data_IF_074635533140
#
_entry.id   IF_074635533140
#
_cell.length_a   1.000
_cell.length_b   1.000
_cell.length_c   1.000
_cell.angle_alpha   90.00
_cell.angle_beta   90.00
_cell.angle_gamma   90.00
#
_symmetry.space_group_name_H-M   'P 1'
#
loop_
_entity.id
_entity.type
_entity.pdbx_description
1 polymer ?
#
# COMPACT_ATOMS: atom_id res chain seq x y z
N UNK A 1 -1.27 -69.35 12.85
CA UNK A 1 -0.98 -69.47 13.94
C UNK A 1 -0.72 -67.93 14.67
N UNK A 2 -1.87 -67.10 15.87
CA UNK A 2 -2.13 -65.77 15.68
C UNK A 2 -0.66 -65.85 17.14
N UNK A 3 0.19 -64.52 17.18
CA UNK A 3 1.29 -64.01 17.91
C UNK A 3 0.71 -63.85 19.48
N UNK A 4 1.39 -64.12 20.48
CA UNK A 4 1.24 -63.70 21.56
C UNK A 4 1.22 -62.36 22.01
N UNK A 5 0.30 -61.81 22.81
CA UNK A 5 -0.25 -60.79 23.04
C UNK A 5 0.97 -59.27 23.44
N UNK A 6 1.86 -60.06 24.34
CA UNK A 6 2.96 -58.94 24.19
C UNK A 6 4.05 -58.98 23.18
N UNK A 7 4.46 -59.95 22.51
CA UNK A 7 5.41 -60.38 20.67
C UNK A 7 4.61 -59.00 19.98
N UNK A 8 3.28 -59.12 20.08
CA UNK A 8 2.57 -57.78 19.00
C UNK A 8 2.59 -56.39 19.47
N UNK A 9 2.19 -56.28 20.41
CA UNK A 9 2.43 -55.19 21.37
C UNK A 9 4.34 -54.21 21.11
N UNK A 10 5.05 -55.43 21.38
CA UNK A 10 6.75 -54.83 21.05
C UNK A 10 6.55 -54.21 19.60
N UNK A 11 6.11 -55.32 18.58
CA UNK A 11 6.58 -54.67 17.61
C UNK A 11 5.49 -54.00 16.75
N UNK A 12 4.69 -53.52 17.21
CA UNK A 12 3.60 -52.61 16.96
C UNK A 12 4.36 -50.96 17.92
N UNK A 13 4.77 -50.87 19.00
CA UNK A 13 5.60 -50.12 19.62
C UNK A 13 6.85 -49.81 18.76
N UNK A 14 7.17 -50.56 18.01
CA UNK A 14 8.34 -50.31 17.44
C UNK A 14 7.63 -49.57 16.27
N UNK A 15 7.02 -50.38 15.07
CA UNK A 15 6.33 -49.30 14.24
C UNK A 15 5.46 -48.26 14.98
N UNK A 16 5.13 -48.12 16.10
CA UNK A 16 4.69 -46.48 15.84
C UNK A 16 5.53 -45.65 15.94
N UNK A 17 6.69 -45.94 16.69
CA UNK A 17 7.52 -45.27 16.90
C UNK A 17 8.23 -44.87 15.18
N UNK A 18 8.64 -46.07 14.82
CA UNK A 18 8.86 -45.72 13.27
C UNK A 18 8.10 -44.08 12.47
N UNK A 19 6.73 -44.39 12.36
CA UNK A 19 5.71 -43.80 11.69
C UNK A 19 5.31 -42.67 12.71
N UNK A 20 5.30 -42.46 13.73
CA UNK A 20 4.29 -41.67 14.02
C UNK A 20 5.35 -40.72 14.91
N UNK A 21 6.35 -41.19 15.62
CA UNK A 21 7.72 -39.86 16.16
C UNK A 21 8.53 -39.08 15.38
N UNK A 22 9.16 -38.32 15.82
CA UNK A 22 9.74 -37.02 15.07
C UNK A 22 10.73 -37.62 13.84
N UNK A 23 10.83 -36.93 12.41
CA UNK A 23 11.57 -37.30 11.44
C UNK A 23 13.06 -36.91 12.07
N UNK A 24 13.46 -36.24 12.76
CA UNK A 24 15.40 -35.97 13.21
C UNK A 24 15.64 -36.91 13.92
N UNK A 25 14.83 -37.54 14.59
CA UNK A 25 15.19 -38.97 15.57
C UNK A 25 16.05 -39.89 14.49
N UNK A 26 15.28 -40.04 13.02
CA UNK A 26 15.45 -41.22 11.98
C UNK A 26 17.08 -41.04 11.44
N UNK A 27 16.92 -42.58 10.56
CA UNK A 27 18.47 -42.78 10.11
C UNK A 27 17.90 -41.86 8.65
N UNK A 28 19.41 -41.68 7.88
CA UNK A 28 19.30 -40.87 6.67
C UNK A 28 18.52 -42.10 5.74
N UNK A 29 18.67 -42.91 5.64
CA UNK A 29 17.37 -44.02 5.04
C UNK A 29 16.27 -43.87 4.75
N UNK A 30 15.99 -43.79 6.13
CA UNK A 30 14.62 -43.93 6.77
C UNK A 30 13.71 -42.52 5.97
N UNK A 31 14.49 -40.90 6.75
CA UNK A 31 14.62 -39.62 6.06
C UNK A 31 14.19 -40.05 4.70
N UNK A 32 14.97 -40.38 3.86
CA UNK A 32 14.88 -40.50 2.12
C UNK A 32 13.26 -40.97 1.65
N UNK A 33 13.27 -42.30 1.94
CA UNK A 33 11.72 -43.06 2.09
C UNK A 33 10.70 -42.32 2.64
N UNK A 34 10.86 -41.51 3.60
CA UNK A 34 9.89 -41.28 4.41
C UNK A 34 9.65 -39.43 3.24
N UNK A 35 10.76 -38.74 3.12
CA UNK A 35 10.55 -37.42 2.31
C UNK A 35 9.77 -38.08 0.60
N UNK A 36 10.64 -39.02 0.53
CA UNK A 36 9.95 -39.49 -0.89
C UNK A 36 8.35 -39.96 -1.34
N UNK A 37 7.93 -40.53 0.07
CA UNK A 37 6.57 -40.55 -0.26
C UNK A 37 5.77 -39.63 -0.10
N UNK A 38 6.41 -38.73 1.05
CA UNK A 38 5.69 -37.37 0.75
C UNK A 38 5.47 -36.31 0.20
N UNK A 39 6.64 -36.31 -1.12
CA UNK A 39 6.18 -36.06 -2.35
C UNK A 39 5.63 -36.49 -2.98
N UNK A 40 5.46 -37.83 -2.64
CA UNK A 40 4.23 -38.56 -4.03
C UNK A 40 3.00 -38.65 -3.54
N UNK A 41 2.77 -38.08 -2.12
CA UNK A 41 1.61 -38.07 -1.26
C UNK A 41 1.35 -36.11 -1.87
N UNK A 42 2.23 -35.26 -1.71
CA UNK A 42 1.92 -33.79 -1.69
C UNK A 42 1.76 -33.22 -3.41
N UNK A 43 1.10 -33.94 -4.21
CA UNK A 43 1.36 -33.65 -5.58
C UNK A 43 0.47 -32.73 -5.81
N UNK A 44 -0.31 -32.24 -5.20
CA UNK A 44 -1.62 -30.69 -5.04
C UNK A 44 -0.25 -29.50 -4.58
N UNK A 45 0.44 -29.58 -3.55
CA UNK A 45 1.55 -29.02 -3.38
C UNK A 45 2.40 -28.50 -3.94
N UNK A 46 3.28 -29.62 -4.63
CA UNK A 46 3.86 -29.64 -5.83
C UNK A 46 3.58 -29.02 -7.17
N UNK A 47 2.44 -29.29 -7.46
CA UNK A 47 1.70 -28.49 -8.53
C UNK A 47 1.65 -27.18 -8.67
N UNK A 48 0.97 -26.57 -7.34
CA UNK A 48 0.35 -25.37 -6.84
C UNK A 48 1.74 -24.89 -6.54
N UNK A 49 2.78 -25.05 -6.27
CA UNK A 49 4.24 -24.84 -6.11
C UNK A 49 4.38 -24.31 -7.63
N UNK A 50 4.94 -25.40 -8.75
CA UNK A 50 5.21 -25.38 -9.52
C UNK A 50 4.43 -24.20 -10.49
N UNK A 51 3.20 -24.06 -10.33
CA UNK A 51 2.42 -23.20 -11.06
C UNK A 51 2.56 -22.06 -10.65
N UNK A 52 2.56 -21.48 -9.59
CA UNK A 52 3.10 -20.35 -9.02
C UNK A 52 4.36 -19.92 -9.30
N UNK A 53 5.33 -20.78 -9.26
CA UNK A 53 6.69 -19.75 -9.75
C UNK A 53 6.74 -19.60 -10.82
N UNK A 54 6.22 -20.39 -12.28
CA UNK A 54 6.16 -19.60 -13.55
C UNK A 54 4.94 -18.74 -14.13
N UNK A 55 4.22 -18.31 -12.95
CA UNK A 55 3.23 -17.12 -12.82
C UNK A 55 3.91 -15.62 -12.05
N UNK A 56 5.02 -15.83 -11.01
CA UNK A 56 5.05 -15.19 -10.30
C UNK A 56 6.26 -14.11 -11.27
N UNK A 57 7.05 -14.49 -12.53
CA UNK A 57 7.84 -13.50 -12.80
C UNK A 57 7.04 -12.78 -13.69
N UNK A 58 5.74 -13.37 -14.23
CA UNK A 58 4.71 -12.65 -15.25
C UNK A 58 4.59 -11.62 -14.47
N UNK A 59 3.94 -12.17 -12.89
CA UNK A 59 2.99 -11.13 -12.26
C UNK A 59 4.25 -9.55 -11.78
N UNK A 60 5.12 -10.18 -11.46
CA UNK A 60 6.65 -9.12 -11.30
C UNK A 60 6.61 -8.10 -12.63
N UNK A 61 6.56 -8.98 -13.74
CA UNK A 61 7.00 -8.10 -14.95
C UNK A 61 5.78 -6.71 -15.30
N UNK A 62 4.08 -7.19 -14.96
CA UNK A 62 3.26 -6.92 -15.47
C UNK A 62 3.39 -5.11 -14.08
N UNK A 63 3.90 -5.91 -12.62
CA UNK A 63 4.48 -4.53 -11.68
C UNK A 63 4.99 -3.28 -12.55
N UNK A 64 6.28 -3.93 -12.82
CA UNK A 64 7.40 -3.63 -13.51
C UNK A 64 6.97 -2.09 -14.26
N UNK A 65 6.03 -3.22 -15.43
CA UNK A 65 5.72 -2.11 -16.48
C UNK A 65 5.25 -0.78 -16.64
N UNK A 66 5.92 0.14 -16.80
CA UNK A 66 5.90 1.45 -16.99
C UNK A 66 5.82 2.56 -16.37
N UNK A 67 6.57 1.86 -14.90
CA UNK A 67 6.93 2.21 -13.33
C UNK A 67 7.35 3.85 -13.85
N UNK A 68 6.83 4.89 -13.28
CA UNK A 68 8.15 6.33 -13.22
C UNK A 68 8.69 6.10 -12.31
N UNK A 69 9.87 7.31 -12.16
CA UNK A 69 10.92 7.37 -11.65
C UNK A 69 10.83 7.18 -9.87
N UNK A 70 9.58 7.67 -9.68
CA UNK A 70 8.97 7.64 -8.38
C UNK A 70 7.28 8.29 -7.82
N UNK A 71 6.79 7.69 -7.03
CA UNK A 71 5.54 7.25 -6.88
C UNK A 71 4.97 7.31 -6.10
N UNK A 72 3.72 7.90 -5.42
CA UNK A 72 3.11 7.52 -3.92
C UNK A 72 2.57 6.25 -3.62
N UNK A 73 2.39 5.34 -2.78
CA UNK A 73 1.74 4.80 -1.80
C UNK A 73 0.52 4.11 -2.30
N UNK A 74 -0.21 4.80 -3.41
CA UNK A 74 -1.90 4.68 -3.80
C UNK A 74 -1.38 4.13 -5.19
N UNK A 75 -0.48 4.38 -6.27
CA UNK A 75 0.11 4.04 -7.50
C UNK A 75 0.62 2.61 -7.37
N UNK A 76 1.61 2.62 -5.97
CA UNK A 76 2.34 1.01 -6.10
C UNK A 76 0.94 0.24 -5.51
N UNK A 77 -0.08 0.52 -5.14
CA UNK A 77 -1.11 -0.21 -4.36
C UNK A 77 -1.79 -0.56 -5.74
N UNK A 78 -1.85 0.38 -6.44
CA UNK A 78 -2.92 0.41 -8.01
C UNK A 78 -1.95 -0.76 -8.78
N UNK A 79 -0.91 -0.66 -8.75
CA UNK A 79 0.10 -1.43 -9.24
C UNK A 79 -0.05 -3.12 -8.99
N UNK A 80 0.16 -3.14 -8.01
CA UNK A 80 0.07 -4.29 -6.58
C UNK A 80 -0.90 -5.59 -7.39
N UNK A 81 -2.05 -4.60 -7.14
CA UNK A 81 -3.00 -5.38 -7.24
C UNK A 81 -3.70 -5.57 -8.52
N UNK A 82 -3.44 -5.39 -9.62
CA UNK A 82 -2.74 -5.53 -10.99
C UNK A 82 -2.28 -6.58 -11.13
N UNK A 83 -0.90 -6.69 -9.88
CA UNK A 83 -0.28 -7.46 -10.21
C UNK A 83 -0.57 -8.79 -9.85
N UNK A 84 -1.59 -8.99 -9.03
CA UNK A 84 -1.95 -9.98 -7.41
C UNK A 84 -3.29 -10.39 -8.66
N UNK A 85 -3.94 -9.53 -9.40
CA UNK A 85 -4.83 -9.91 -10.24
C UNK A 85 -4.53 -11.32 -11.51
N UNK A 86 -2.94 -10.55 -12.43
CA UNK A 86 -2.49 -11.89 -13.24
C UNK A 86 -1.95 -13.25 -12.06
N UNK A 87 -1.77 -12.90 -10.77
CA UNK A 87 -0.98 -14.06 -9.94
C UNK A 87 -2.14 -14.85 -9.60
N UNK A 88 -3.73 -14.36 -9.28
CA UNK A 88 -4.78 -14.99 -8.83
C UNK A 88 -5.80 -15.50 -10.16
N UNK A 89 -5.42 -15.45 -11.30
CA UNK A 89 -5.90 -15.74 -12.79
C UNK A 89 -5.34 -17.21 -12.91
N UNK A 90 -4.17 -17.04 -12.68
CA UNK A 90 -3.57 -18.14 -13.10
C UNK A 90 -2.50 -19.34 -12.28
N UNK A 91 -2.69 -18.84 -11.16
CA UNK A 91 -2.03 -19.71 -9.82
C UNK A 91 -3.33 -20.19 -9.06
N UNK A 92 -3.10 -21.70 -8.57
CA UNK A 92 -4.19 -22.11 -7.44
C UNK A 92 -3.35 -23.13 -7.05
N UNK A 93 -3.97 -23.88 -5.73
CA UNK A 93 -3.58 -24.34 -4.72
C UNK A 93 -3.22 -24.29 -3.52
N UNK A 94 -2.41 -25.21 -2.77
CA UNK A 94 -2.35 -24.72 -1.28
C UNK A 94 -0.87 -23.58 -0.82
N UNK A 95 -0.28 -23.53 -1.80
CA UNK A 95 0.74 -22.55 -2.12
C UNK A 95 0.47 -21.27 -2.30
N UNK A 96 -0.65 -21.05 -2.65
CA UNK A 96 -1.11 -19.57 -3.10
C UNK A 96 -0.31 -18.48 -2.47
N UNK A 97 -0.91 -18.33 -1.25
CA UNK A 97 -0.49 -17.81 -0.28
C UNK A 97 0.74 -17.40 -0.14
N UNK A 98 1.58 -18.28 -0.22
CA UNK A 98 2.89 -18.05 0.11
C UNK A 98 3.80 -16.97 -0.87
N UNK A 99 3.28 -17.21 -2.43
CA UNK A 99 3.40 -16.83 -3.58
C UNK A 99 2.75 -15.72 -3.70
N UNK A 100 1.53 -15.16 -3.07
CA UNK A 100 0.99 -13.71 -2.88
C UNK A 100 2.35 -13.16 -2.11
N UNK A 101 2.69 -13.31 -0.74
CA UNK A 101 3.35 -12.67 0.45
C UNK A 101 4.95 -12.72 -0.35
N UNK A 102 5.22 -13.52 -1.48
CA UNK A 102 6.56 -13.06 -1.95
C UNK A 102 6.41 -12.28 -3.02
N UNK A 103 5.34 -12.20 -3.65
CA UNK A 103 4.96 -11.23 -4.75
C UNK A 103 4.64 -9.97 -4.08
N UNK A 104 3.94 -9.70 -2.99
CA UNK A 104 3.85 -8.39 -2.16
C UNK A 104 5.51 -7.66 -2.01
N UNK A 105 6.85 -8.45 -1.08
CA UNK A 105 7.78 -8.09 -0.61
C UNK A 105 8.02 -7.83 -1.82
N UNK A 106 8.34 -8.73 -3.00
CA UNK A 106 9.31 -7.90 -4.41
C UNK A 106 8.53 -6.89 -4.64
N UNK A 107 7.49 -6.48 -4.93
CA UNK A 107 7.07 -4.92 -5.43
C UNK A 107 7.05 -4.10 -4.04
N UNK A 108 6.93 -4.12 -2.78
CA UNK A 108 7.45 -3.41 -1.87
C UNK A 108 8.96 -3.42 -1.97
N UNK A 109 9.80 -4.21 -1.92
CA UNK A 109 11.46 -4.04 -2.29
C UNK A 109 11.29 -2.70 -3.36
N UNK A 110 11.02 -3.21 -4.53
CA UNK A 110 11.06 -2.27 -5.85
C UNK A 110 10.90 -0.58 -5.43
N UNK A 111 9.37 -0.76 -4.76
CA UNK A 111 9.43 0.61 -4.15
C UNK A 111 9.97 1.61 -3.34
N UNK A 112 10.77 0.84 -2.33
CA UNK A 112 11.45 1.58 -1.28
C UNK A 112 12.82 1.33 -1.76
N UNK A 113 13.04 0.83 -2.73
CA UNK A 113 14.68 0.91 -3.76
C UNK A 113 14.76 2.31 -4.65
N UNK A 114 14.30 3.20 -3.74
CA UNK A 114 14.49 4.52 -4.35
C UNK A 114 13.16 5.03 -5.14
N UNK A 115 12.16 4.39 -4.91
CA UNK A 115 10.98 5.00 -6.13
C UNK A 115 9.98 5.58 -5.15
N UNK A 116 10.10 5.70 -3.70
CA UNK A 116 9.08 6.25 -2.91
C UNK A 116 8.90 7.54 -3.32
N UNK A 117 7.95 8.12 -3.62
CA UNK A 117 7.80 9.63 -3.80
C UNK A 117 7.35 10.22 -2.33
N UNK A 118 7.71 12.10 -2.33
CA UNK A 118 6.74 12.30 -1.20
C UNK A 118 5.61 12.73 -1.19
N UNK A 119 4.72 12.30 -0.40
CA UNK A 119 3.34 12.28 -0.67
C UNK A 119 2.54 13.66 0.73
N UNK A 120 3.59 14.35 0.66
CA UNK A 120 2.96 15.82 1.06
C UNK A 120 2.08 16.30 -0.03
N UNK A 121 0.56 16.92 0.48
CA UNK A 121 0.31 17.48 -0.17
C UNK A 121 0.46 19.14 0.14
N UNK A 122 0.18 19.79 -1.00
CA UNK A 122 0.05 21.52 -0.86
C UNK A 122 -1.68 21.74 -0.31
N UNK A 123 -1.50 22.98 0.09
CA UNK A 123 -2.51 23.60 -0.05
C UNK A 123 -3.45 23.73 -0.51
N UNK A 124 -3.47 23.39 -1.83
CA UNK A 124 -4.79 23.35 -2.91
C UNK A 124 -5.03 21.60 -3.25
N UNK A 125 -4.52 20.75 -2.63
CA UNK A 125 -4.37 19.24 -2.84
C UNK A 125 -3.86 18.55 -3.30
N UNK A 126 -2.74 19.18 -4.17
CA UNK A 126 -1.53 18.65 -5.18
C UNK A 126 -0.21 17.34 -4.89
N UNK A 127 -0.18 17.23 -5.04
CA UNK A 127 1.22 15.70 -4.09
C UNK A 127 2.30 16.19 -5.00
N UNK A 128 3.52 16.42 -3.69
CA UNK A 128 5.10 17.03 -3.90
C UNK A 128 5.20 15.76 -5.48
N UNK A 129 5.87 16.12 -6.09
CA UNK A 129 6.63 15.78 -7.45
C UNK A 129 8.21 15.43 -6.98
N UNK A 130 8.71 15.81 -5.82
CA UNK A 130 9.84 15.35 -5.66
C UNK A 130 9.89 13.51 -5.07
N UNK A 131 10.97 13.10 -5.19
CA UNK A 131 11.28 11.66 -4.09
C UNK A 131 10.93 12.35 -2.79
N UNK A 132 10.89 10.84 -2.05
CA UNK A 132 10.96 11.20 -0.64
C UNK A 132 12.52 11.77 -0.40
N UNK A 133 11.99 13.10 0.63
CA UNK A 133 12.96 14.64 0.90
C UNK A 133 12.81 15.07 2.36
N UNK A 134 13.59 15.38 2.57
CA UNK A 134 13.77 16.61 4.04
C UNK A 134 13.06 18.11 3.64
N UNK A 135 12.53 18.74 4.68
CA UNK A 135 12.28 19.95 4.32
C UNK A 135 13.07 20.81 5.33
N UNK A 136 13.88 21.87 5.10
CA UNK A 136 14.55 22.81 6.18
C UNK A 136 13.47 23.41 7.13
N UNK A 137 14.17 23.01 8.32
CA UNK A 137 13.25 23.62 9.73
C UNK A 137 11.90 23.17 10.28
N UNK A 138 11.56 21.86 9.45
CA UNK A 138 10.70 20.59 9.72
C UNK A 138 11.20 19.46 10.95
N UNK A 139 11.27 19.70 11.97
CA UNK A 139 11.72 18.70 13.25
C UNK A 139 10.74 18.04 13.24
N UNK A 140 9.68 17.55 12.38
CA UNK A 140 8.60 16.73 12.56
C UNK A 140 7.96 15.43 11.95
N UNK A 141 8.47 16.04 10.29
CA UNK A 141 7.60 15.41 8.99
C UNK A 141 8.18 14.46 8.74
N UNK A 142 8.11 13.15 9.07
CA UNK A 142 8.22 12.24 8.56
C UNK A 142 9.26 11.21 7.87
N UNK A 143 10.46 10.89 8.79
CA UNK A 143 11.78 10.64 8.29
C UNK A 143 12.56 11.40 9.63
N UNK A 144 12.80 10.31 10.60
CA UNK A 144 13.53 10.74 12.06
C UNK A 144 15.13 10.63 11.42
N UNK A 145 16.04 11.53 11.65
CA UNK A 145 17.42 11.42 11.70
C UNK A 145 18.28 10.77 10.55
N UNK A 146 18.54 11.76 9.91
CA UNK A 146 19.69 11.91 8.67
C UNK A 146 19.82 10.52 7.95
N UNK A 147 18.84 9.53 7.46
CA UNK A 147 19.01 8.62 6.67
C UNK A 147 19.99 9.01 5.72
N UNK A 148 21.08 8.47 5.85
CA UNK A 148 22.40 9.34 5.23
C UNK A 148 22.11 8.62 3.42
N UNK A 149 21.37 9.70 2.65
CA UNK A 149 21.42 10.05 1.07
C UNK A 149 19.70 10.40 1.08
N UNK A 150 19.00 10.76 1.96
CA UNK A 150 17.93 11.57 1.77
C UNK A 150 18.30 13.47 1.61
N UNK A 151 17.77 13.80 0.23
CA UNK A 151 18.20 15.55 -0.27
C UNK A 151 17.64 16.28 0.82
N UNK A 152 17.20 16.97 0.59
CA UNK A 152 16.92 17.93 1.33
C UNK A 152 16.23 19.41 0.58
N UNK A 153 15.62 19.27 0.42
CA UNK A 153 14.68 21.05 -0.84
C UNK A 153 13.17 20.78 -0.25
N UNK A 154 13.02 21.87 -0.84
CA UNK A 154 11.26 22.52 -0.65
C UNK A 154 10.65 21.67 -1.04
N UNK A 155 9.03 21.96 -0.58
CA UNK A 155 7.99 20.91 -1.55
C UNK A 155 7.55 21.73 -2.84
N UNK A 156 7.45 20.86 -4.09
CA UNK A 156 6.73 21.41 -4.90
C UNK A 156 5.82 20.40 -5.67
N UNK A 157 4.82 20.80 -6.10
CA UNK A 157 3.65 19.93 -6.72
C UNK A 157 3.90 20.32 -8.67
N UNK A 158 4.87 20.94 -8.77
CA UNK A 158 5.08 21.42 -9.94
C UNK A 158 3.81 22.58 -10.80
N UNK A 159 2.61 22.95 -10.28
CA UNK A 159 1.67 23.92 -10.47
C UNK A 159 2.02 24.88 -10.06
N UNK A 160 1.55 25.58 -10.98
CA UNK A 160 1.68 27.25 -11.15
C UNK A 160 0.10 27.71 -11.71
N UNK A 161 -0.39 28.93 -10.27
CA UNK A 161 -0.98 29.23 -10.96
C UNK A 161 -0.85 31.02 -10.76
N UNK A 162 -2.08 31.80 -11.62
CA UNK A 162 -1.52 32.65 -12.28
C UNK A 162 -2.42 33.73 -10.93
N UNK A 163 -1.40 35.07 -10.08
CA UNK A 163 -2.24 35.31 -9.32
C UNK A 163 -1.54 37.24 -9.38
N UNK A 164 -1.79 37.68 -8.96
CA UNK A 164 -1.78 39.56 -8.86
C UNK A 164 -0.85 40.31 -8.43
N UNK A 165 -0.66 41.14 -8.17
CA UNK A 165 -0.12 42.43 -7.07
C UNK A 165 -1.13 42.30 -6.01
N UNK A 166 -0.68 43.27 -4.66
CA UNK A 166 -1.75 43.24 -3.90
C UNK A 166 -2.51 44.83 -4.60
N UNK A 167 -1.90 45.14 -5.51
CA UNK A 167 -2.18 46.35 -6.61
C UNK A 167 -3.32 46.40 -7.12
N UNK A 168 -3.42 44.71 -7.67
CA UNK A 168 -4.23 44.57 -9.01
C UNK A 168 -3.19 44.33 -10.39
N UNK A 169 -2.30 45.80 -10.64
CA UNK A 169 -1.65 46.52 -11.64
C UNK A 169 -0.79 45.05 -12.26
N UNK A 170 -0.37 44.31 -11.81
CA UNK A 170 0.95 43.43 -12.61
C UNK A 170 0.49 42.02 -11.69
N UNK A 171 0.34 40.50 -12.85
CA UNK A 171 0.52 39.60 -12.97
C UNK A 171 1.82 38.59 -12.87
N UNK A 172 1.69 37.94 -11.82
CA UNK A 172 2.73 36.98 -11.84
C UNK A 172 2.60 35.56 -11.78
N UNK A 173 3.37 34.11 -11.97
CA UNK A 173 3.45 32.99 -11.73
C UNK A 173 3.52 32.55 -10.39
N UNK A 174 2.73 32.43 -9.73
CA UNK A 174 2.86 32.00 -8.60
C UNK A 174 2.67 30.19 -8.15
N UNK A 175 3.77 29.36 -7.75
CA UNK A 175 3.96 28.37 -7.31
C UNK A 175 2.85 27.76 -6.13
N UNK A 176 2.41 26.83 -6.61
CA UNK A 176 1.57 25.81 -5.54
C UNK A 176 1.89 26.45 -3.88
N UNK A 177 1.38 26.85 -2.99
CA UNK A 177 2.07 26.83 -1.81
C UNK A 177 1.85 25.52 -0.89
N UNK A 178 2.79 24.65 -0.18
CA UNK A 178 2.88 24.36 0.88
C UNK A 178 2.66 24.93 2.68
N UNK A 179 3.00 26.36 2.43
CA UNK A 179 2.85 26.69 3.89
C UNK A 179 1.80 28.08 3.30
N UNK A 180 1.42 28.49 4.87
CA UNK A 180 0.50 30.04 4.95
C UNK A 180 1.28 30.87 4.64
N UNK A 181 2.77 30.65 4.85
CA UNK A 181 3.44 32.24 4.57
C UNK A 181 3.48 32.03 3.28
N UNK A 182 4.13 31.23 2.20
CA UNK A 182 4.45 31.05 0.63
C UNK A 182 2.82 31.54 0.06
N UNK A 183 1.62 31.14 0.72
CA UNK A 183 0.13 31.05 0.11
C UNK A 183 0.12 32.61 0.24
N UNK A 184 0.50 33.05 1.77
CA UNK A 184 0.32 34.23 2.29
C UNK A 184 0.84 36.11 1.78
N UNK A 185 1.95 35.32 1.87
CA UNK A 185 3.53 36.64 1.95
C UNK A 185 4.19 36.38 1.06
N UNK A 186 5.12 35.11 0.92
CA UNK A 186 6.31 35.38 -0.15
C UNK A 186 6.08 35.44 -1.56
N UNK A 187 5.14 35.44 -1.96
CA UNK A 187 4.97 35.93 -3.11
C UNK A 187 4.59 37.40 -3.54
N UNK A 188 3.30 37.50 -2.41
CA UNK A 188 2.80 38.84 -2.88
C UNK A 188 4.18 40.31 -2.41
N UNK A 189 4.95 39.89 -1.56
CA UNK A 189 6.52 41.13 -1.01
C UNK A 189 7.24 40.46 -2.08
N UNK A 190 7.38 39.46 -2.74
CA UNK A 190 8.88 39.88 -4.17
C UNK A 190 7.88 40.67 -5.27
N UNK A 191 6.86 40.40 -5.50
CA UNK A 191 5.72 41.02 -6.41
C UNK A 191 5.81 42.86 -5.78
N UNK A 192 5.48 43.05 -4.87
CA UNK A 192 5.61 43.96 -4.04
C UNK A 192 6.38 45.09 -4.77
N UNK A 193 8.17 44.85 -4.27
CA UNK A 193 9.20 45.60 -4.91
C UNK A 193 8.94 46.18 -6.12
N UNK A 194 8.69 45.40 -7.13
CA UNK A 194 8.63 45.53 -8.64
C UNK A 194 7.27 46.40 -9.10
N UNK A 195 6.54 46.43 -8.06
CA UNK A 195 5.38 47.09 -8.39
C UNK A 195 4.58 48.10 -7.16
N UNK A 196 4.56 47.28 -6.64
CA UNK A 196 3.61 48.06 -5.32
C UNK A 196 4.57 48.94 -4.14
N UNK A 197 5.70 48.65 -4.49
CA UNK A 197 7.17 49.87 -3.71
C UNK A 197 6.28 51.46 -3.97
N UNK A 198 5.51 51.71 -4.58
CA UNK A 198 5.35 53.53 -5.11
C UNK A 198 4.20 53.67 -4.74
N UNK A 199 3.37 52.54 -4.14
CA UNK A 199 1.88 52.80 -3.45
C UNK A 199 1.84 53.06 -2.10
N UNK A 200 0.87 54.05 -1.77
CA UNK A 200 0.66 53.97 -0.06
C UNK A 200 0.03 52.50 0.49
N UNK A 201 0.88 52.05 1.34
CA UNK A 201 0.24 50.46 2.04
C UNK A 201 -0.49 51.11 3.02
N UNK A 202 -1.46 50.45 2.98
CA UNK A 202 -2.73 50.51 4.33
C UNK A 202 -2.27 49.49 5.44
N UNK A 203 -1.95 49.96 6.64
CA UNK A 203 -1.93 48.79 7.54
C UNK A 203 -3.44 48.71 8.23
N UNK A 204 -3.57 47.03 8.24
CA UNK A 204 -4.65 47.05 8.81
C UNK A 204 -4.67 46.35 9.89
N UNK A 205 -5.75 46.91 11.45
CA UNK A 205 -4.97 46.53 12.90
C UNK A 205 -5.09 44.74 12.53
N UNK A 206 -4.09 44.18 12.83
CA UNK A 206 -3.92 42.75 13.07
C UNK A 206 -4.21 42.45 14.50
N UNK A 207 -4.53 40.86 14.69
CA UNK A 207 -4.76 40.64 16.07
C UNK A 207 -3.50 40.70 17.21
N UNK A 208 -3.86 41.04 18.19
CA UNK A 208 -2.43 41.39 18.70
C UNK A 208 -3.12 40.16 20.18
N UNK A 209 -2.35 39.11 20.26
CA UNK A 209 -2.79 37.91 21.76
C UNK A 209 -2.35 39.03 22.51
N UNK A 210 -3.59 39.07 23.43
CA UNK A 210 -3.48 39.56 24.98
C UNK A 210 -2.48 38.71 26.09
N UNK A 211 -2.07 37.44 25.54
CA UNK A 211 -1.27 37.03 26.44
C UNK A 211 -0.04 36.90 25.38
N UNK A 212 1.03 37.12 27.19
CA UNK A 212 2.67 36.46 25.91
C UNK A 212 2.71 35.11 25.30
N UNK A 213 1.93 34.12 25.93
CA UNK A 213 2.25 32.52 25.68
C UNK A 213 1.15 32.24 24.68
N UNK A 214 0.50 33.02 23.59
CA UNK A 214 -0.23 32.96 22.46
C UNK A 214 0.58 31.79 22.02
N UNK A 215 1.34 31.07 21.54
CA UNK A 215 1.80 30.27 20.43
C UNK A 215 0.77 30.56 19.16
N UNK A 216 0.91 31.07 17.93
CA UNK A 216 -0.13 31.36 17.13
C UNK A 216 -0.17 29.43 17.71
N UNK A 217 -2.04 29.36 16.52
CA UNK A 217 -2.39 28.26 16.05
C UNK A 217 -1.42 27.20 16.08
N UNK A 218 -1.76 25.88 16.62
CA UNK A 218 -0.73 24.62 16.26
C UNK A 218 -0.81 24.56 14.78
N UNK A 219 0.44 24.68 13.85
CA UNK A 219 0.65 24.08 12.63
C UNK A 219 0.40 22.44 12.57
N UNK A 220 -0.91 21.95 13.44
CA UNK A 220 -1.28 20.64 12.82
C UNK A 220 -2.30 20.42 11.55
N UNK A 221 -1.94 19.79 10.44
CA UNK A 221 -2.61 19.52 9.19
C UNK A 221 -4.35 19.90 10.30
N UNK A 222 -5.28 20.05 8.71
CA UNK A 222 -6.66 19.85 9.29
C UNK A 222 -7.04 18.74 9.39
N UNK A 223 -7.03 18.46 10.96
CA UNK A 223 -7.59 16.71 10.85
C UNK A 223 -9.32 17.17 10.60
N UNK A 224 -9.46 16.27 9.13
CA UNK A 224 -10.57 15.98 8.59
C UNK A 224 -11.95 15.46 10.18
N UNK A 225 -12.88 16.10 10.05
CA UNK A 225 -13.76 15.31 11.25
C UNK A 225 -14.34 13.92 11.03
N UNK A 226 -14.35 12.99 11.37
CA UNK A 226 -14.02 11.58 11.33
C UNK A 226 -15.19 11.18 10.80
N UNK A 227 -16.19 10.66 9.74
CA UNK A 227 -17.48 10.32 9.27
C UNK A 227 -18.12 10.12 10.53
N UNK A 228 -19.45 10.45 10.84
CA UNK A 228 -20.13 10.16 11.89
C UNK A 228 -20.54 8.47 11.40
N UNK A 229 -20.06 7.53 12.33
CA UNK A 229 -20.55 6.36 12.71
C UNK A 229 -21.84 6.11 12.44
N UNK A 230 -22.21 5.61 11.07
CA UNK A 230 -23.54 5.44 10.70
C UNK A 230 -24.04 4.45 11.51
N UNK A 231 -24.92 3.78 12.41
CA UNK A 231 -25.66 3.31 13.12
C UNK A 231 -25.98 1.93 12.52
N UNK A 232 -25.78 0.76 12.65
CA UNK A 232 -26.37 -0.45 12.59
C UNK A 232 -28.02 -0.10 12.37
N UNK A 233 -28.84 -0.11 10.84
CA UNK A 233 -30.11 -0.24 10.23
C UNK A 233 -30.26 -1.85 10.75
N UNK A 234 -30.98 -2.57 11.19
CA UNK A 234 -31.35 -3.97 11.12
C UNK A 234 -31.88 -4.29 9.63
N UNK A 235 -30.98 -5.21 8.98
CA UNK A 235 -32.02 -5.75 8.04
C UNK A 235 -32.92 -6.33 7.81
N UNK A 236 -34.34 -6.62 7.19
CA UNK A 236 -35.39 -7.45 7.73
C UNK A 236 -34.89 -8.97 7.32
N UNK A 237 -35.41 -9.62 8.05
CA UNK A 237 -35.58 -11.00 8.25
C UNK A 237 -35.53 -11.47 6.90
N UNK A 238 -35.38 -12.24 6.51
CA UNK A 238 -35.44 -12.89 5.00
C UNK A 238 -36.30 -14.30 5.57
N UNK A 239 -37.29 -14.65 5.56
CA UNK A 239 -38.23 -15.49 5.79
C UNK A 239 -37.70 -17.00 5.07
N UNK A 240 -37.61 -18.11 5.36
CA UNK A 240 -36.96 -18.97 4.82
C UNK A 240 -37.86 -20.15 3.93
N UNK A 241 -38.14 -20.06 2.83
CA UNK A 241 -39.28 -20.99 2.44
C UNK A 241 -38.25 -21.71 1.09
N UNK A 242 -38.67 -22.96 1.48
CA UNK A 242 -39.14 -23.93 0.80
C UNK A 242 -37.92 -24.23 -0.39
N UNK A 243 -37.47 -25.52 -0.56
CA UNK A 243 -36.90 -26.18 -1.58
C UNK A 243 -37.83 -26.88 -2.37
N UNK A 244 -37.92 -26.90 -3.61
CA UNK A 244 -38.86 -27.20 -4.31
C UNK A 244 -38.45 -27.57 -6.18
N UNK A 245 -37.92 -28.48 -6.53
CA UNK A 245 -37.57 -28.68 -8.10
C UNK A 245 -38.38 -28.27 -8.97
N UNK A 246 -37.46 -28.07 -9.99
CA UNK A 246 -38.15 -28.47 -11.20
C UNK A 246 -37.28 -27.85 -12.26
N UNK A 247 -36.57 -28.41 -13.06
CA UNK A 247 -36.63 -28.67 -14.59
C UNK A 247 -35.62 -28.25 -15.76
N UNK A 248 -34.44 -28.29 -16.17
CA UNK A 248 -34.13 -28.97 -17.42
C UNK A 248 -34.94 -28.48 -18.35
N UNK A 249 -34.37 -27.73 -19.22
CA UNK A 249 -35.24 -27.84 -20.92
C UNK A 249 -35.19 -26.14 -20.91
N UNK A 250 -34.65 -25.35 -22.17
CA UNK A 250 -34.01 -25.91 -23.78
C UNK A 250 -33.42 -24.74 -24.34
N UNK A 251 -32.37 -24.89 -25.22
CA UNK A 251 -32.06 -24.17 -25.72
C UNK A 251 -32.13 -24.80 -27.68
N UNK A 252 -32.71 -23.99 -28.31
CA UNK A 252 -33.29 -24.01 -29.49
C UNK A 252 -34.02 -23.10 -30.24
N UNK A 253 -33.27 -22.57 -30.84
CA UNK A 253 -33.23 -21.72 -32.11
C UNK A 253 -34.24 -20.52 -32.18
N UNK A 254 -33.72 -19.33 -32.65
CA UNK A 254 -34.56 -18.27 -33.72
C UNK A 254 -34.10 -18.09 -34.73
N UNK A 255 -34.77 -18.26 -36.23
CA UNK A 255 -33.96 -17.64 -37.00
C UNK A 255 -35.69 -16.21 -37.15
N UNK A 256 -34.57 -15.17 -37.68
CA UNK A 256 -35.63 -14.10 -38.03
C UNK A 256 -34.85 -13.46 -39.04
#
# INVERSE_FOLDING_TARGET
MVPRASVWFDAVNQIYNFYVCDLQEKDSKAKQVLTSLQSLVETEVRFSASRCAKVLPLALSAYKDGLPPHYTQMHHQEKLDLALTILSGQARGPMYEEYVAQLEQACHRVWVDGRMGCEVLSLTGNTCHHPRHCVEGEEGGGGGGGERGIPTLPHSSGVTYISFCNCGRRQGQREDPFSMNDANFVFYSHLAESCCSRLDSISFPTFKPSVSDARGPPQDPPTLPAAPRGGSTPHPRLESGGWGDSARRVWGGEQG
#
